data_IF_569279583801
#
_entry.id   IF_569279583801
#
_cell.length_a   1.000
_cell.length_b   1.000
_cell.length_c   1.000
_cell.angle_alpha   90.00
_cell.angle_beta   90.00
_cell.angle_gamma   90.00
#
_symmetry.space_group_name_H-M   'P 1'
#
loop_
_entity.id
_entity.type
_entity.pdbx_description
1 polymer ?
#
# COMPACT_ATOMS: atom_id res chain seq x y z
N UNK A 1 -27.42 -10.23 -24.93
CA UNK A 1 -26.58 -10.78 -24.66
C UNK A 1 -25.40 -9.91 -24.07
N UNK A 2 -25.60 -8.92 -23.05
CA UNK A 2 -24.87 -8.10 -22.29
C UNK A 2 -24.09 -9.13 -21.45
N UNK A 3 -22.66 -9.45 -22.25
CA UNK A 3 -21.67 -10.07 -21.13
C UNK A 3 -21.13 -8.98 -20.48
N UNK A 4 -21.21 -7.87 -19.66
CA UNK A 4 -20.48 -7.10 -18.14
C UNK A 4 -19.07 -7.46 -18.45
N UNK A 5 -18.03 -7.35 -19.14
CA UNK A 5 -16.70 -8.16 -18.54
C UNK A 5 -16.19 -7.57 -17.88
N UNK A 6 -16.86 -6.99 -16.53
CA UNK A 6 -15.68 -5.58 -15.33
C UNK A 6 -14.31 -6.63 -15.16
N UNK A 7 -13.53 -6.11 -15.98
CA UNK A 7 -12.71 -6.14 -15.31
C UNK A 7 -11.77 -5.30 -14.11
N UNK A 8 -11.57 -6.07 -13.15
CA UNK A 8 -10.78 -5.27 -11.49
C UNK A 8 -9.87 -4.97 -12.52
N UNK A 9 -9.55 -3.94 -12.23
CA UNK A 9 -8.32 -3.20 -12.74
C UNK A 9 -7.85 -3.38 -11.31
N UNK A 10 -6.69 -3.69 -10.94
CA UNK A 10 -5.57 -3.66 -9.63
C UNK A 10 -4.60 -2.36 -9.56
N UNK A 11 -4.53 -1.92 -8.40
CA UNK A 11 -3.59 -0.80 -8.20
C UNK A 11 -2.36 -1.32 -7.38
N UNK A 12 -1.23 -0.82 -7.39
CA UNK A 12 -0.40 -1.04 -6.99
C UNK A 12 0.22 -0.06 -5.89
N UNK A 13 -0.07 -0.15 -4.56
CA UNK A 13 0.18 1.43 -3.64
C UNK A 13 2.09 1.44 -3.34
N UNK A 14 2.68 2.24 -3.37
CA UNK A 14 4.09 2.15 -3.21
C UNK A 14 3.99 3.75 -2.39
N UNK A 15 4.63 3.37 -0.87
CA UNK A 15 4.83 4.55 -0.15
C UNK A 15 6.28 4.58 0.70
N UNK A 16 6.57 5.85 0.62
CA UNK A 16 7.96 5.63 1.95
C UNK A 16 7.60 6.41 3.18
N UNK A 17 7.94 5.70 4.02
CA UNK A 17 7.87 5.75 5.81
C UNK A 17 9.16 5.80 6.51
N UNK A 18 9.34 6.48 7.66
CA UNK A 18 10.33 6.46 8.26
C UNK A 18 9.96 4.79 8.77
N UNK A 19 11.37 4.19 9.29
CA UNK A 19 11.44 3.13 10.10
C UNK A 19 10.75 2.80 11.61
N UNK A 20 10.75 3.68 12.29
CA UNK A 20 9.96 3.68 13.26
C UNK A 20 8.47 3.24 13.36
N UNK A 21 7.93 4.41 12.00
CA UNK A 21 6.29 4.49 11.93
C UNK A 21 5.64 3.26 11.01
N UNK A 22 6.89 2.59 10.01
CA UNK A 22 6.43 1.76 9.61
C UNK A 22 5.06 0.54 9.57
N UNK A 23 5.13 0.05 10.60
CA UNK A 23 4.17 -0.96 11.44
C UNK A 23 3.06 0.00 11.69
N UNK A 24 2.64 1.14 12.61
CA UNK A 24 1.41 1.79 12.02
C UNK A 24 1.00 2.76 10.96
N UNK A 25 1.97 2.61 9.68
CA UNK A 25 0.98 2.66 8.85
C UNK A 25 0.93 1.38 8.07
N UNK A 26 1.75 0.48 7.77
CA UNK A 26 1.12 -0.96 7.52
C UNK A 26 -0.48 -1.44 8.22
N UNK A 27 -0.50 -1.12 9.66
CA UNK A 27 -1.54 -1.50 9.86
C UNK A 27 -3.03 -0.52 9.23
N UNK A 28 -2.77 0.29 9.30
CA UNK A 28 -3.80 1.58 8.83
C UNK A 28 -4.33 1.23 7.71
N UNK A 29 -3.61 1.22 6.56
CA UNK A 29 -3.51 0.81 4.93
C UNK A 29 -3.71 -0.72 5.12
N UNK A 30 -4.03 -1.59 5.97
CA UNK A 30 -4.50 -2.79 6.33
C UNK A 30 -5.64 -2.89 6.61
N UNK A 31 -6.09 -1.68 7.33
CA UNK A 31 -7.67 -1.67 7.85
C UNK A 31 -8.39 -1.34 6.78
N UNK A 32 -8.31 -0.46 5.75
CA UNK A 32 -8.75 -0.24 4.99
C UNK A 32 -9.52 -1.43 3.64
N UNK A 33 -8.51 -2.63 4.16
CA UNK A 33 -8.77 -3.93 3.05
C UNK A 33 -7.71 -4.17 1.82
N UNK A 34 -6.84 -2.83 1.82
CA UNK A 34 -5.84 -2.74 0.91
C UNK A 34 -4.77 -4.38 1.32
N UNK A 35 -3.81 -4.95 0.30
CA UNK A 35 -3.33 -5.88 1.07
C UNK A 35 -3.77 -7.68 1.40
N UNK A 36 -5.48 -7.61 0.68
CA UNK A 36 -6.21 -9.10 0.98
C UNK A 36 -6.62 -10.00 -0.50
N UNK A 37 -6.42 -10.69 -0.57
CA UNK A 37 -5.86 -11.86 -1.73
C UNK A 37 -6.59 -13.13 -1.36
N UNK A 38 -7.59 -13.79 -2.05
CA UNK A 38 -8.36 -13.09 -3.07
C UNK A 38 -9.07 -12.16 -2.44
N UNK A 39 -9.85 -11.30 -3.20
CA UNK A 39 -10.72 -10.36 -2.28
C UNK A 39 -12.04 -10.21 -3.41
N UNK A 40 -11.74 -10.58 -4.42
CA UNK A 40 -13.13 -10.89 -5.49
C UNK A 40 -13.77 -12.95 -4.81
N UNK A 41 -14.92 -12.50 -5.35
CA UNK A 41 -15.66 -13.90 -5.54
C UNK A 41 -15.54 -14.67 -6.81
N UNK A 42 -14.76 -13.80 -8.10
CA UNK A 42 -14.86 -14.15 -9.13
C UNK A 42 -13.68 -14.22 -10.04
N UNK A 43 -12.38 -14.37 -8.82
CA UNK A 43 -11.22 -14.85 -9.54
C UNK A 43 -11.30 -16.50 -10.41
N UNK A 44 -10.46 -16.57 -11.37
CA UNK A 44 -11.20 -17.90 -12.08
C UNK A 44 -10.18 -19.11 -11.69
N UNK A 45 -9.58 -18.71 -10.96
CA UNK A 45 -8.89 -19.71 -9.27
C UNK A 45 -10.45 -19.55 -8.57
N UNK A 46 -11.47 -20.25 -8.89
CA UNK A 46 -12.99 -20.18 -8.15
C UNK A 46 -12.60 -21.17 -6.66
N UNK A 47 -12.73 -20.03 -5.78
CA UNK A 47 -13.12 -20.56 -4.73
C UNK A 47 -14.63 -21.00 -5.16
N UNK A 48 -14.59 -22.74 -5.17
CA UNK A 48 -16.25 -23.58 -4.93
C UNK A 48 -17.53 -23.07 -4.20
N UNK A 49 -17.05 -21.58 -3.10
CA UNK A 49 -18.10 -21.36 -2.42
C UNK A 49 -17.50 -19.86 -2.53
N UNK A 50 -18.47 -19.16 -2.83
CA UNK A 50 -18.51 -17.07 -2.44
C UNK A 50 -18.26 -17.09 -1.36
N UNK A 51 -17.85 -17.84 -0.10
CA UNK A 51 -18.46 -18.14 1.28
C UNK A 51 -16.54 -18.16 2.10
N UNK A 52 -16.23 -18.53 1.56
CA UNK A 52 -14.31 -18.65 2.31
C UNK A 52 -13.67 -16.95 2.51
N UNK A 53 -13.15 -17.19 3.76
CA UNK A 53 -12.07 -16.23 3.64
C UNK A 53 -10.83 -16.27 2.93
N UNK A 54 -10.47 -14.75 2.86
CA UNK A 54 -9.18 -14.14 2.00
C UNK A 54 -8.52 -15.69 2.69
N UNK A 55 -7.37 -15.93 1.66
CA UNK A 55 -6.32 -16.36 1.36
C UNK A 55 -5.02 -15.61 2.36
N UNK A 56 -4.91 -14.64 1.75
CA UNK A 56 -3.82 -13.85 2.58
C UNK A 56 -4.65 -12.40 2.79
N UNK A 57 -3.82 -12.07 3.93
CA UNK A 57 -4.56 -10.75 4.45
C UNK A 57 -3.04 -10.17 5.12
N UNK A 58 -3.27 -8.98 5.14
CA UNK A 58 -1.80 -7.92 5.36
C UNK A 58 -1.08 -8.04 4.46
N UNK A 59 -0.91 -8.34 3.35
CA UNK A 59 0.11 -8.03 2.59
C UNK A 59 0.70 -7.01 1.97
N UNK A 60 1.80 -7.21 2.39
CA UNK A 60 2.64 -5.14 1.87
C UNK A 60 4.80 -6.22 1.86
N UNK A 61 4.88 -6.05 1.30
CA UNK A 61 6.82 -5.83 0.90
C UNK A 61 7.00 -4.31 1.28
N UNK A 62 8.05 -4.66 2.16
CA UNK A 62 8.59 -3.84 2.81
C UNK A 62 10.55 -3.60 2.81
N UNK A 63 11.09 -2.78 2.08
CA UNK A 63 12.19 -2.77 1.36
C UNK A 63 13.53 -1.24 2.60
N UNK A 64 14.51 -1.80 3.15
CA UNK A 64 14.81 -0.24 3.70
C UNK A 64 15.83 -0.08 2.76
N UNK A 65 15.87 1.60 2.61
CA UNK A 65 16.85 2.58 1.80
C UNK A 65 16.76 3.64 2.59
N UNK A 66 17.57 4.67 1.78
CA UNK A 66 18.09 5.89 2.10
C UNK A 66 17.12 6.97 0.80
N UNK A 67 16.02 7.66 1.79
CA UNK A 67 15.96 8.80 0.91
C UNK A 67 16.11 9.88 0.62
N UNK A 68 16.54 10.84 -0.03
CA UNK A 68 17.19 11.90 0.08
C UNK A 68 16.44 13.26 -0.77
N UNK A 69 16.40 14.31 0.29
CA UNK A 69 15.29 15.71 -0.85
C UNK A 69 16.36 16.90 -0.15
N UNK A 70 16.08 17.68 -1.01
CA UNK A 70 16.60 19.29 -0.88
C UNK A 70 15.52 19.90 -0.21
N UNK A 71 15.40 20.16 1.71
CA UNK A 71 14.51 21.51 1.88
C UNK A 71 14.75 22.93 1.02
N UNK A 72 13.75 23.69 1.28
CA UNK A 72 14.12 24.94 0.85
C UNK A 72 13.98 25.52 1.87
N UNK A 73 14.45 26.96 1.73
CA UNK A 73 13.88 28.25 3.15
C UNK A 73 12.56 28.14 3.76
N UNK A 74 11.56 27.83 2.38
CA UNK A 74 10.15 27.82 2.74
C UNK A 74 9.35 26.44 3.18
N UNK A 75 10.24 25.39 3.51
CA UNK A 75 10.00 24.16 3.76
C UNK A 75 9.01 23.96 5.15
N UNK A 76 8.30 22.83 5.18
CA UNK A 76 7.52 22.87 6.46
C UNK A 76 8.07 21.01 6.58
N UNK A 77 9.05 20.51 6.33
CA UNK A 77 9.37 19.49 6.61
C UNK A 77 9.09 18.40 7.56
N UNK A 78 8.02 17.38 7.59
CA UNK A 78 7.95 16.65 9.30
C UNK A 78 9.43 16.00 9.31
N UNK A 79 10.26 15.69 8.37
CA UNK A 79 11.46 14.96 8.77
C UNK A 79 12.92 16.06 8.22
N UNK A 80 14.28 16.58 8.95
CA UNK A 80 14.73 17.56 9.01
C UNK A 80 14.52 19.27 9.12
N UNK A 81 15.36 19.82 8.25
CA UNK A 81 15.09 21.29 8.52
C UNK A 81 14.76 22.10 7.23
N UNK A 82 13.95 23.22 7.29
CA UNK A 82 13.58 24.25 6.03
C UNK A 82 15.26 24.91 6.10
N UNK A 83 15.76 24.80 4.57
CA UNK A 83 17.14 25.05 4.05
C UNK A 83 17.93 24.77 4.63
N UNK A 84 17.89 23.55 5.15
CA UNK A 84 19.14 22.50 5.93
C UNK A 84 19.81 22.00 4.46
N UNK A 85 21.07 21.39 4.63
CA UNK A 85 21.76 21.18 3.48
C UNK A 85 21.86 19.55 3.01
N UNK A 86 21.72 18.68 2.33
CA UNK A 86 21.50 18.09 1.47
C UNK A 86 23.11 16.94 2.46
N UNK A 87 22.59 16.30 3.47
CA UNK A 87 23.75 15.02 3.64
C UNK A 87 23.63 13.51 2.66
#
# INVERSE_FOLDING_TARGET
>A
MTSSDSSSTMYQLTFYVPTQDTQTVLSAVHATGAGTWPNDSTSPEKLDNVADAPKYVEVAFVTRGTGQFRPTEHANPHIGTAGGEVE
#
